data_IF_008114989533
#
_entry.id   IF_008114989533
#
_cell.length_a   1.000
_cell.length_b   1.000
_cell.length_c   1.000
_cell.angle_alpha   90.00
_cell.angle_beta   90.00
_cell.angle_gamma   90.00
#
_symmetry.space_group_name_H-M   'P 1'
#
loop_
_entity.id
_entity.type
_entity.pdbx_description
1 polymer ?
#
# COMPACT_ATOMS: atom_id res chain seq x y z
N UNK A 1 2.73 -17.96 6.94
CA UNK A 1 3.90 -17.85 7.56
C UNK A 1 4.35 -16.66 7.27
N UNK A 2 4.08 -15.37 7.58
CA UNK A 2 4.85 -13.90 7.89
C UNK A 2 6.30 -13.87 8.27
N UNK A 3 6.98 -13.78 6.93
CA UNK A 3 8.41 -14.07 7.58
C UNK A 3 8.71 -12.48 8.08
N UNK A 4 8.73 -11.99 9.17
CA UNK A 4 9.95 -10.73 9.34
C UNK A 4 11.02 -11.37 9.40
N UNK A 5 12.23 -11.10 8.78
CA UNK A 5 13.52 -11.10 8.27
C UNK A 5 14.22 -9.32 8.84
N UNK A 6 15.50 -10.08 10.13
CA UNK A 6 16.21 -8.54 10.18
C UNK A 6 16.99 -8.53 9.51
N UNK A 7 17.24 -7.46 8.12
CA UNK A 7 18.24 -7.64 7.51
C UNK A 7 18.87 -6.41 7.76
N UNK A 8 19.97 -6.56 7.78
CA UNK A 8 21.53 -5.52 8.08
C UNK A 8 21.85 -5.12 6.88
N UNK A 9 20.78 -3.83 6.30
CA UNK A 9 21.50 -2.61 5.38
C UNK A 9 20.63 -1.69 5.23
N UNK A 10 20.76 -0.50 5.90
CA UNK A 10 20.96 1.10 5.73
C UNK A 10 19.39 1.23 4.79
N UNK A 11 19.35 2.70 5.80
CA UNK A 11 18.34 3.41 5.84
C UNK A 11 16.52 3.51 5.85
N UNK A 12 16.33 3.94 7.02
CA UNK A 12 14.38 3.84 7.28
C UNK A 12 13.78 3.22 7.69
N UNK A 13 14.23 1.83 8.37
CA UNK A 13 13.27 0.93 8.84
C UNK A 13 13.40 1.13 10.03
N UNK A 14 12.11 1.98 10.62
CA UNK A 14 11.65 2.14 11.99
C UNK A 14 11.74 0.56 12.36
N UNK A 15 12.66 0.40 13.28
CA UNK A 15 12.36 -1.11 13.96
C UNK A 15 11.63 -1.30 14.36
N UNK A 16 10.16 -1.91 14.03
CA UNK A 16 9.30 -2.30 14.52
C UNK A 16 10.03 -3.73 15.39
N UNK A 17 9.81 -3.59 16.96
CA UNK A 17 10.61 -4.10 17.84
C UNK A 17 9.44 -5.33 18.11
N UNK A 18 9.78 -6.34 17.61
CA UNK A 18 8.85 -7.53 17.63
C UNK A 18 8.23 -7.97 18.82
N UNK A 19 7.09 -8.37 19.57
CA UNK A 19 7.06 -8.43 20.74
C UNK A 19 7.64 -9.31 21.47
N UNK A 20 7.83 -9.44 22.72
CA UNK A 20 8.62 -10.77 23.59
C UNK A 20 7.40 -11.77 23.60
N UNK A 21 7.66 -12.82 22.77
CA UNK A 21 6.55 -14.19 22.50
C UNK A 21 5.85 -14.54 21.57
N UNK A 22 6.06 -13.11 20.50
CA UNK A 22 5.53 -13.06 19.23
C UNK A 22 4.09 -12.74 18.95
N UNK A 23 3.74 -12.75 18.04
CA UNK A 23 1.91 -12.00 17.59
C UNK A 23 1.09 -12.96 18.55
N UNK A 24 1.46 -14.54 18.31
CA UNK A 24 0.22 -15.28 18.80
C UNK A 24 -0.26 -14.80 20.07
N UNK A 25 0.56 -14.45 20.86
CA UNK A 25 0.28 -13.99 22.31
C UNK A 25 -1.32 -13.37 22.27
N UNK A 26 -1.47 -12.35 21.02
CA UNK A 26 -2.51 -11.44 21.01
C UNK A 26 -4.12 -11.86 20.40
N UNK A 27 -3.89 -13.15 19.98
CA UNK A 27 -4.54 -14.34 19.49
C UNK A 27 -5.96 -14.52 20.62
N UNK A 28 -7.17 -13.72 21.10
CA UNK A 28 -7.95 -13.19 21.74
C UNK A 28 -9.41 -13.89 21.21
N UNK A 29 -9.74 -15.38 22.05
CA UNK A 29 -11.14 -15.62 21.62
C UNK A 29 -12.22 -15.03 21.86
N UNK A 30 -12.09 -13.63 22.25
CA UNK A 30 -12.94 -12.29 22.34
C UNK A 30 -12.21 -11.30 22.03
N UNK A 31 -11.34 -11.07 20.53
CA UNK A 31 -10.66 -9.73 21.12
C UNK A 31 -11.73 -9.11 20.25
N UNK A 32 -12.58 -8.85 19.46
CA UNK A 32 -13.45 -8.03 19.03
C UNK A 32 -14.32 -7.51 19.86
N UNK A 33 -14.50 -7.88 21.11
CA UNK A 33 -15.14 -7.59 22.46
C UNK A 33 -14.60 -5.97 22.40
N UNK A 34 -15.93 -4.82 22.16
CA UNK A 34 -15.68 -3.49 22.49
C UNK A 34 -14.79 -2.57 21.24
N UNK A 35 -14.36 -3.52 20.78
CA UNK A 35 -13.48 -2.86 18.90
C UNK A 35 -14.42 -2.09 18.32
N UNK A 36 -13.47 -0.86 17.97
CA UNK A 36 -14.45 0.13 16.90
C UNK A 36 -13.62 -0.19 15.78
N UNK A 37 -14.79 -0.56 14.36
CA UNK A 37 -14.71 -1.18 13.54
C UNK A 37 -15.39 -0.45 12.48
N UNK A 38 -14.54 0.41 11.84
CA UNK A 38 -14.96 1.58 10.76
C UNK A 38 -15.64 1.02 9.37
N UNK A 39 -16.82 0.75 8.57
CA UNK A 39 -17.14 0.31 7.69
C UNK A 39 -17.47 1.62 6.76
N UNK A 40 -16.06 1.78 5.70
CA UNK A 40 -16.22 2.67 4.34
C UNK A 40 -17.26 2.43 3.11
N UNK A 41 -18.12 3.41 3.15
CA UNK A 41 -19.06 3.21 1.99
C UNK A 41 -18.86 4.15 0.31
N UNK A 42 -18.09 4.86 0.61
CA UNK A 42 -17.33 5.92 -0.95
C UNK A 42 -16.82 5.25 -2.08
N UNK A 43 -17.38 5.12 -3.44
CA UNK A 43 -16.66 4.20 -4.13
C UNK A 43 -15.25 4.75 -4.32
N UNK A 44 -14.16 3.42 -4.50
CA UNK A 44 -14.81 2.00 -4.82
C UNK A 44 -14.96 0.77 -3.96
N UNK A 45 -15.13 1.47 -2.87
CA UNK A 45 -14.91 0.44 -1.70
C UNK A 45 -15.73 -0.51 -1.54
N UNK A 46 -17.28 0.11 -2.01
CA UNK A 46 -18.80 -0.61 -1.75
C UNK A 46 -19.68 -0.21 -2.82
N UNK A 47 -20.36 -0.97 -3.38
CA UNK A 47 -21.06 -1.37 -4.32
C UNK A 47 -22.19 -1.97 -3.74
N UNK A 48 -23.36 -2.09 -3.34
CA UNK A 48 -24.73 -2.23 -2.90
C UNK A 48 -25.27 -3.83 -3.18
N UNK A 49 -25.25 -3.17 -4.68
CA UNK A 49 -25.86 -4.46 -5.84
C UNK A 49 -24.91 -6.01 -6.27
N UNK A 50 -23.24 -5.60 -5.71
CA UNK A 50 -22.26 -6.94 -6.01
C UNK A 50 -22.90 -8.08 -4.32
N UNK A 51 -22.30 -8.76 -5.42
CA UNK A 51 -22.64 -10.33 -4.47
C UNK A 51 -21.67 -10.18 -3.50
N UNK A 52 -20.53 -9.53 -2.88
CA UNK A 52 -19.50 -9.60 -2.62
C UNK A 52 -19.53 -8.51 -1.18
N UNK A 53 -20.18 -7.37 -1.53
CA UNK A 53 -21.14 -6.62 -0.66
C UNK A 53 -21.88 -7.37 0.03
N UNK A 54 -23.10 -8.07 -0.39
CA UNK A 54 -24.26 -8.95 0.07
C UNK A 54 -23.37 -10.23 1.33
N UNK A 55 -22.54 -10.40 0.74
CA UNK A 55 -21.46 -11.25 2.05
C UNK A 55 -21.10 -11.21 3.08
N UNK A 56 -20.05 -9.80 2.41
CA UNK A 56 -19.49 -8.50 3.36
C UNK A 56 -20.43 -8.12 4.53
N UNK A 57 -21.35 -7.49 4.23
CA UNK A 57 -22.72 -7.60 5.27
C UNK A 57 -22.42 -8.61 6.56
N UNK A 58 -22.91 -9.98 6.09
CA UNK A 58 -23.21 -10.90 6.73
C UNK A 58 -21.98 -11.16 7.64
N UNK A 59 -20.81 -11.34 6.97
CA UNK A 59 -19.57 -10.86 8.00
C UNK A 59 -19.50 -9.70 9.07
N UNK A 60 -20.33 -8.69 8.26
CA UNK A 60 -20.17 -7.65 9.63
C UNK A 60 -21.30 -7.83 10.70
N UNK A 61 -22.34 -8.72 10.24
CA UNK A 61 -23.65 -8.97 11.63
C UNK A 61 -22.76 -10.23 12.52
N UNK A 62 -22.13 -10.73 11.65
CA UNK A 62 -21.27 -12.07 12.86
C UNK A 62 -20.09 -11.11 13.32
N UNK A 63 -19.03 -10.13 13.40
CA UNK A 63 -18.34 -8.92 13.79
C UNK A 63 -19.45 -8.61 14.96
N UNK A 64 -20.56 -7.72 14.91
CA UNK A 64 -21.30 -7.28 15.59
C UNK A 64 -21.75 -7.90 16.72
N UNK A 65 -21.92 -9.75 16.11
CA UNK A 65 -22.71 -10.15 17.44
C UNK A 65 -21.56 -10.87 18.35
N UNK A 66 -20.02 -10.47 17.92
CA UNK A 66 -18.87 -11.07 18.53
C UNK A 66 -18.70 -9.97 19.25
N UNK A 67 -19.42 -8.61 19.62
CA UNK A 67 -19.44 -7.37 20.58
C UNK A 67 -18.31 -6.36 20.04
N UNK A 68 -17.97 -6.35 18.37
CA UNK A 68 -17.56 -5.26 18.16
C UNK A 68 -18.44 -4.07 17.63
N UNK A 69 -18.29 -2.77 17.57
CA UNK A 69 -18.72 -1.47 17.69
C UNK A 69 -18.40 -1.19 16.34
N UNK A 70 -19.36 -1.72 15.21
CA UNK A 70 -19.28 -1.03 13.78
C UNK A 70 -19.81 0.33 13.24
N UNK A 71 -18.89 1.38 13.32
CA UNK A 71 -19.34 2.37 12.62
C UNK A 71 -19.39 2.48 11.18
N UNK A 72 -20.86 2.66 10.67
CA UNK A 72 -21.32 2.43 9.17
C UNK A 72 -21.17 3.74 8.65
N UNK A 73 -20.83 4.07 6.89
CA UNK A 73 -21.65 4.87 6.22
C UNK A 73 -19.85 6.09 6.96
N UNK A 74 -19.40 5.59 6.74
CA UNK A 74 -17.88 6.50 7.03
C UNK A 74 -17.14 6.91 5.26
N UNK A 75 -16.92 7.79 5.55
CA UNK A 75 -16.60 8.54 4.04
C UNK A 75 -14.93 8.66 4.30
N UNK A 76 -13.80 9.06 3.14
CA UNK A 76 -12.35 8.94 3.24
C UNK A 76 -12.68 10.45 2.54
N UNK A 77 -12.07 11.50 2.96
CA UNK A 77 -12.00 12.56 2.31
C UNK A 77 -10.95 12.32 1.19
N UNK A 78 -11.23 13.52 0.12
CA UNK A 78 -10.54 12.99 -0.87
C UNK A 78 -9.82 11.70 -1.27
N UNK A 79 -10.79 11.02 -1.44
CA UNK A 79 -11.19 9.81 -2.02
C UNK A 79 -10.29 9.68 -3.67
N UNK A 80 -11.05 10.21 -4.18
CA UNK A 80 -10.82 9.99 -6.01
C UNK A 80 -9.23 10.73 -6.15
N UNK A 81 -8.66 11.64 -5.61
CA UNK A 81 -7.47 12.14 -5.25
C UNK A 81 -6.54 10.75 -5.47
N UNK A 82 -6.78 10.09 -3.54
CA UNK A 82 -6.27 9.23 -3.03
C UNK A 82 -5.55 7.83 -4.26
N UNK A 83 -7.17 7.20 -4.76
CA UNK A 83 -7.46 6.61 -6.04
C UNK A 83 -6.70 6.80 -7.11
N UNK A 84 -6.39 7.91 -7.83
CA UNK A 84 -5.90 8.30 -9.15
C UNK A 84 -4.52 8.56 -8.84
N UNK A 85 -3.31 7.50 -9.13
CA UNK A 85 -2.31 7.83 -9.21
C UNK A 85 -1.54 8.90 -10.25
N UNK A 86 -2.16 9.13 -10.91
CA UNK A 86 -2.06 10.85 -11.63
C UNK A 86 -2.14 12.01 -10.99
N UNK A 87 -3.57 12.04 -9.76
CA UNK A 87 -3.85 13.34 -9.07
C UNK A 87 -2.92 13.14 -7.74
N UNK A 88 -2.49 11.98 -7.34
CA UNK A 88 -1.98 11.48 -6.19
C UNK A 88 -0.25 11.87 -6.50
N UNK A 89 -0.19 11.58 -7.48
CA UNK A 89 1.14 12.03 -8.04
C UNK A 89 2.31 10.75 -7.52
N UNK A 90 1.28 9.72 -7.39
CA UNK A 90 2.18 8.25 -6.99
C UNK A 90 3.04 7.80 -7.04
N UNK A 91 2.96 7.68 -8.99
CA UNK A 91 3.64 7.05 -9.98
C UNK A 91 4.75 7.41 -10.04
N UNK A 92 4.96 9.38 -10.10
CA UNK A 92 6.29 9.83 -10.22
C UNK A 92 7.50 9.55 -8.99
N UNK A 93 6.83 9.34 -7.91
CA UNK A 93 7.04 9.48 -6.57
C UNK A 93 7.46 7.44 -6.47
N UNK A 94 7.36 6.49 -6.94
CA UNK A 94 7.59 5.45 -7.38
C UNK A 94 8.33 5.27 -8.23
N UNK A 95 8.43 5.71 -9.63
CA UNK A 95 9.10 6.01 -10.77
C UNK A 95 10.82 5.79 -10.46
N UNK A 96 10.73 7.17 -9.18
CA UNK A 96 11.84 7.55 -8.74
C UNK A 96 12.75 7.14 -8.18
N UNK A 97 11.65 6.24 -7.29
CA UNK A 97 12.33 5.69 -6.00
C UNK A 97 12.63 4.17 -6.79
N UNK A 98 11.93 3.92 -7.37
CA UNK A 98 12.36 2.48 -7.92
C UNK A 98 13.40 2.12 -8.93
N UNK A 99 14.12 3.05 -9.61
CA UNK A 99 14.92 3.38 -10.13
C UNK A 99 16.43 3.63 -9.75
N UNK A 100 16.45 4.04 -8.51
CA UNK A 100 17.58 4.30 -7.59
C UNK A 100 17.73 3.01 -6.40
N UNK A 101 16.55 2.52 -6.08
CA UNK A 101 16.56 1.20 -5.41
C UNK A 101 16.83 0.00 -6.36
N UNK A 102 16.72 -0.35 -7.62
CA UNK A 102 17.05 -1.31 -8.47
C UNK A 102 18.61 -1.09 -8.54
N UNK A 103 18.85 0.42 -8.66
CA UNK A 103 20.19 0.41 -9.55
C UNK A 103 21.17 -0.03 -8.54
N UNK A 104 20.38 0.77 -6.65
CA UNK A 104 21.58 0.01 -5.61
C UNK A 104 21.91 -1.31 -5.54
N UNK A 105 20.77 -2.31 -5.40
CA UNK A 105 20.17 -3.01 -5.22
C UNK A 105 21.21 -4.05 -6.67
N UNK A 106 21.09 -3.97 -7.57
CA UNK A 106 22.00 -4.52 -8.76
C UNK A 106 23.42 -4.30 -9.07
N UNK A 107 23.71 -3.32 -8.38
CA UNK A 107 25.03 -2.63 -7.74
C UNK A 107 25.84 -3.82 -6.98
N UNK A 108 24.97 -3.85 -6.06
CA UNK A 108 25.65 -5.36 -4.94
C UNK A 108 25.27 -6.72 -5.13
N UNK A 109 25.26 -6.65 -6.22
CA UNK A 109 24.86 -8.25 -6.83
C UNK A 109 26.55 -8.76 -6.93
N UNK A 110 27.05 -10.31 -6.16
CA UNK A 110 28.20 -10.50 -6.69
C UNK A 110 28.22 -11.06 -8.02
N UNK A 111 26.86 -11.29 -8.85
CA UNK A 111 26.98 -11.79 -10.32
C UNK A 111 26.22 -11.41 -10.63
N UNK A 112 25.93 -10.78 -11.85
CA UNK A 112 24.63 -10.44 -12.70
C UNK A 112 25.31 -9.94 -14.51
N UNK A 113 24.75 -10.42 -15.18
CA UNK A 113 24.38 -10.08 -16.66
C UNK A 113 24.25 -8.14 -16.29
N UNK A 114 23.19 -7.84 -15.71
CA UNK A 114 22.81 -6.60 -15.49
C UNK A 114 23.61 -5.83 -14.41
N UNK A 115 23.55 -4.21 -13.94
CA UNK A 115 24.36 -3.66 -13.25
C UNK A 115 23.23 -2.21 -12.85
N UNK A 116 21.91 -1.81 -13.79
CA UNK A 116 21.61 -0.98 -13.85
C UNK A 116 20.14 -0.72 -14.04
N UNK A 117 19.21 -0.14 -14.26
CA UNK A 117 18.01 -0.18 -15.35
C UNK A 117 17.44 0.00 -16.21
N UNK A 118 19.02 0.61 -17.04
CA UNK A 118 19.13 0.74 -18.14
C UNK A 118 19.80 -0.49 -18.90
N UNK A 119 20.66 -1.39 -18.19
CA UNK A 119 21.44 -2.38 -18.50
C UNK A 119 19.65 -3.26 -18.25
N UNK A 120 18.82 -3.32 -17.80
CA UNK A 120 17.48 -3.83 -17.30
C UNK A 120 16.82 -3.77 -19.12
N UNK A 121 16.33 -2.86 -19.62
CA UNK A 121 15.88 -2.23 -20.63
C UNK A 121 16.43 -2.50 -21.92
N UNK A 122 17.88 -2.84 -21.83
CA UNK A 122 18.83 -2.90 -22.83
C UNK A 122 19.06 -4.49 -23.07
N UNK A 123 18.77 -5.16 -21.97
CA UNK A 123 19.36 -6.54 -21.61
C UNK A 123 18.11 -7.35 -22.90
N UNK A 124 18.44 -8.61 -23.83
CA UNK A 124 17.94 -8.94 -24.88
C UNK A 124 17.93 -10.35 -24.76
N UNK A 125 17.42 -10.78 -24.17
CA UNK A 125 17.48 -12.59 -24.00
C UNK A 125 16.42 -12.92 -25.07
N UNK A 126 16.66 -13.21 -26.29
CA UNK A 126 15.89 -13.34 -27.83
C UNK A 126 14.55 -13.77 -28.04
N UNK A 127 14.39 -15.17 -26.52
CA UNK A 127 12.98 -15.98 -26.54
C UNK A 127 13.04 -15.65 -25.08
N UNK A 128 12.50 -15.12 -24.55
CA UNK A 128 12.01 -15.51 -23.32
C UNK A 128 11.35 -13.68 -22.10
N UNK A 129 11.76 -12.66 -23.21
CA UNK A 129 11.94 -11.56 -22.55
C UNK A 129 10.97 -10.78 -23.90
N UNK A 130 9.24 -11.28 -23.57
CA UNK A 130 8.24 -11.19 -24.78
C UNK A 130 7.98 -9.35 -24.54
N UNK A 131 9.00 -8.56 -24.27
CA UNK A 131 8.92 -6.99 -24.65
C UNK A 131 8.31 -6.80 -25.49
N UNK A 132 8.14 -7.11 -26.81
CA UNK A 132 6.99 -6.74 -28.17
C UNK A 132 5.79 -6.85 -27.31
N UNK A 133 5.21 -7.79 -26.57
CA UNK A 133 4.04 -8.16 -26.25
C UNK A 133 3.54 -7.54 -25.08
N UNK A 134 4.17 -7.01 -24.12
CA UNK A 134 4.44 -6.30 -23.01
C UNK A 134 4.44 -5.14 -22.87
N UNK A 135 5.42 -4.67 -23.60
CA UNK A 135 6.02 -3.33 -23.56
C UNK A 135 7.17 -3.26 -21.97
N UNK A 136 8.14 -2.14 -21.93
CA UNK A 136 8.88 -1.41 -21.12
C UNK A 136 8.15 -0.18 -20.54
N UNK A 137 7.43 0.13 -20.45
CA UNK A 137 6.41 1.59 -20.81
C UNK A 137 7.09 2.37 -18.82
N UNK A 138 7.04 1.23 -18.26
CA UNK A 138 6.99 1.74 -16.36
C UNK A 138 8.94 2.17 -16.69
N UNK A 139 9.43 1.11 -17.03
CA UNK A 139 10.77 0.86 -16.44
C UNK A 139 11.70 1.85 -17.62
N UNK A 140 10.96 2.12 -18.65
CA UNK A 140 11.55 3.67 -19.77
C UNK A 140 11.04 4.73 -18.70
N UNK A 141 9.89 5.20 -18.49
CA UNK A 141 9.08 6.13 -17.29
C UNK A 141 10.33 6.51 -16.41
N UNK A 142 10.39 5.64 -15.19
CA UNK A 142 11.25 5.27 -13.96
C UNK A 142 12.88 5.56 -14.91
N UNK A 143 13.46 4.89 -15.64
CA UNK A 143 14.79 5.21 -16.31
C UNK A 143 14.96 7.01 -16.59
N UNK A 144 14.00 7.68 -17.19
CA UNK A 144 13.91 9.58 -16.88
C UNK A 144 13.77 10.12 -16.27
N UNK A 145 13.64 9.41 -14.79
CA UNK A 145 13.39 10.28 -13.82
C UNK A 145 15.35 10.39 -13.18
N UNK A 146 15.21 11.83 -12.58
CA UNK A 146 16.29 12.50 -12.59
C UNK A 146 16.99 12.42 -11.24
N UNK A 147 16.40 11.38 -10.20
CA UNK A 147 16.20 11.29 -8.58
C UNK A 147 15.43 11.51 -7.84
N UNK A 148 15.46 12.17 -7.00
CA UNK A 148 14.76 13.14 -5.65
C UNK A 148 15.09 13.90 -5.82
N UNK A 149 14.49 14.67 -7.03
CA UNK A 149 13.78 16.21 -7.23
C UNK A 149 12.88 16.69 -6.46
N UNK A 150 12.92 18.17 -6.89
CA UNK A 150 11.68 19.23 -5.94
C UNK A 150 10.29 18.37 -6.34
N UNK A 151 10.24 18.05 -7.57
CA UNK A 151 8.87 17.54 -7.94
C UNK A 151 8.22 16.09 -7.30
N UNK A 152 9.40 15.25 -6.96
CA UNK A 152 9.17 14.23 -6.27
C UNK A 152 9.32 14.29 -4.87
N UNK A 153 10.09 15.31 -4.33
CA UNK A 153 9.52 16.01 -2.97
C UNK A 153 8.50 16.27 -3.24
N UNK A 154 7.83 17.22 -3.27
CA UNK A 154 6.13 17.72 -3.67
C UNK A 154 5.34 17.11 -3.81
N UNK A 155 5.42 15.76 -4.61
CA UNK A 155 4.53 14.58 -4.86
C UNK A 155 4.58 14.06 -3.56
N UNK A 156 5.89 13.26 -2.58
CA UNK A 156 5.90 12.85 -1.71
C UNK A 156 4.98 13.43 -0.56
N UNK A 157 5.30 14.74 -0.08
CA UNK A 157 4.94 15.83 0.70
C UNK A 157 2.86 15.82 0.70
N UNK A 158 2.23 15.73 -0.98
CA UNK A 158 1.04 15.49 -1.28
C UNK A 158 0.44 14.59 -1.19
N UNK A 159 0.77 12.96 -1.13
CA UNK A 159 0.53 11.69 -0.20
C UNK A 159 0.84 11.64 1.30
N UNK A 160 1.62 12.33 1.89
CA UNK A 160 1.89 12.21 3.08
C UNK A 160 0.44 13.43 3.54
N UNK A 161 0.29 14.35 2.89
CA UNK A 161 -0.92 15.18 2.84
C UNK A 161 -2.22 14.58 2.86
N UNK A 162 -2.36 13.40 1.81
CA UNK A 162 -3.48 12.94 1.42
C UNK A 162 -3.81 11.59 2.74
N UNK A 163 -3.09 11.25 2.94
CA UNK A 163 -3.13 10.17 4.32
C UNK A 163 -3.53 10.92 5.48
N UNK A 164 -3.04 11.74 5.73
CA UNK A 164 -2.98 12.83 7.16
C UNK A 164 -4.68 12.98 7.07
N UNK A 165 -4.93 13.90 5.89
CA UNK A 165 -5.94 13.75 6.67
C UNK A 165 -7.16 13.16 5.28
N UNK A 166 -7.14 12.25 4.82
CA UNK A 166 -8.03 11.28 4.64
C UNK A 166 -7.88 10.17 5.82
N UNK A 167 -7.58 8.99 5.37
CA UNK A 167 -7.35 7.74 6.14
C UNK A 167 -6.88 7.90 8.06
N UNK A 168 -6.01 8.54 8.16
CA UNK A 168 -5.58 8.63 9.52
C UNK A 168 -6.72 9.83 9.93
N UNK A 169 -7.00 11.02 9.24
CA UNK A 169 -7.76 11.65 10.23
C UNK A 169 -9.40 11.09 10.47
N UNK A 170 -9.85 10.17 9.29
CA UNK A 170 -10.86 9.31 9.79
C UNK A 170 -10.91 8.23 10.66
N UNK A 171 -9.67 7.80 11.05
CA UNK A 171 -9.17 6.85 12.15
C UNK A 171 -9.38 7.94 13.20
N UNK A 172 -8.82 8.43 13.79
CA UNK A 172 -8.38 9.19 14.71
C UNK A 172 -9.85 10.09 14.91
N UNK A 173 -10.92 10.67 14.50
CA UNK A 173 -11.68 11.36 14.33
C UNK A 173 -13.19 10.39 15.43
N UNK A 174 -13.30 9.52 14.45
CA UNK A 174 -14.20 7.97 14.67
C UNK A 174 -13.74 7.25 15.32
N UNK A 175 -12.26 7.37 15.94
CA UNK A 175 -11.82 6.26 17.20
C UNK A 175 -12.04 4.90 17.31
N UNK A 176 -11.25 4.64 15.68
CA UNK A 176 -11.39 3.51 15.28
C UNK A 176 -10.26 2.43 15.61
N UNK A 177 -10.43 1.87 15.88
CA UNK A 177 -9.37 0.18 16.17
C UNK A 177 -8.63 -0.32 14.75
N UNK A 178 -9.82 -0.84 14.06
CA UNK A 178 -9.59 -0.67 12.37
C UNK A 178 -10.67 -0.22 11.37
N UNK A 179 -10.68 -0.46 9.87
CA UNK A 179 -11.46 -0.17 8.91
C UNK A 179 -11.40 -1.41 7.93
N UNK A 180 -12.74 -1.92 7.80
CA UNK A 180 -12.98 -3.30 7.08
C UNK A 180 -14.09 -2.82 5.74
N UNK A 181 -12.94 -3.60 4.82
CA UNK A 181 -13.64 -3.50 3.32
C UNK A 181 -14.06 -4.71 2.63
N UNK A 182 -14.87 -5.00 1.93
CA UNK A 182 -14.91 -6.12 0.97
C UNK A 182 -13.96 -6.64 0.30
N UNK A 183 -13.13 -6.14 -0.23
CA UNK A 183 -12.14 -6.13 -1.19
C UNK A 183 -10.79 -5.27 -1.45
N UNK A 184 -9.90 -6.15 -2.36
CA UNK A 184 -8.49 -5.16 -1.86
C UNK A 184 -9.00 -3.67 -2.57
N UNK A 185 -9.32 -3.24 -3.00
CA UNK A 185 -9.32 -1.77 -3.27
C UNK A 185 -8.71 -0.44 -2.17
N UNK A 186 -8.93 -0.88 -1.04
CA UNK A 186 -8.54 -0.49 0.24
C UNK A 186 -7.32 -0.04 0.16
N UNK A 187 -6.16 -0.89 -0.67
CA UNK A 187 -4.81 -1.43 -0.27
C UNK A 187 -4.01 0.22 -0.79
N UNK A 188 -4.59 1.39 -2.03
CA UNK A 188 -4.51 2.37 -2.48
C UNK A 188 -3.78 3.10 -1.16
N UNK A 189 -5.03 3.41 -0.42
CA UNK A 189 -5.28 3.95 0.60
C UNK A 189 -4.67 3.76 1.42
N UNK A 190 -3.97 2.75 2.32
CA UNK A 190 -3.02 1.97 2.44
C UNK A 190 -1.47 2.33 2.33
N UNK A 191 -0.95 2.21 1.50
CA UNK A 191 -0.09 2.25 0.48
C UNK A 191 0.69 3.91 0.49
N UNK A 192 -0.19 4.49 0.28
CA UNK A 192 0.21 6.25 0.51
C UNK A 192 0.23 6.43 2.20
N UNK A 193 -0.15 6.10 2.80
CA UNK A 193 0.41 6.46 4.09
C UNK A 193 1.26 6.05 4.74
N UNK A 194 1.87 4.43 4.50
CA UNK A 194 3.10 3.80 5.15
C UNK A 194 2.65 2.94 6.40
#
# INVERSE_FOLDING_TARGET
MLFTFFMPLEALIVMMKQPLGGYKQFLKPCGLNKKRLGKVRNHPFFDIESEVSQAFELHIQTVRQEGAIVVDNLKIANIDDIMNSTASVEFLANAAEFKLSLNAYLKGLVASPVRSLADVIDFKFSKLEKTTEYGQFLFETAQATEGIDSDVIDALLNLEKLSRDGFEKLMRENKLDAVVTPGYDFTTVLAIGG
#
